data_IF_466801997059
#
_entry.id   IF_466801997059
#
_cell.length_a   1.000
_cell.length_b   1.000
_cell.length_c   1.000
_cell.angle_alpha   90.00
_cell.angle_beta   90.00
_cell.angle_gamma   90.00
#
_symmetry.space_group_name_H-M   'P 1'
#
loop_
_entity.id
_entity.type
_entity.pdbx_description
1 polymer ?
#
# COMPACT_ATOMS: atom_id res chain seq x y z
N UNK A 1 -45.56 41.43 40.07
CA UNK A 1 -44.08 41.98 39.66
C UNK A 1 -44.03 40.04 39.16
N UNK A 2 -43.91 39.60 38.11
CA UNK A 2 -43.81 37.95 38.10
C UNK A 2 -42.63 38.15 37.64
N UNK A 3 -41.60 36.70 38.47
CA UNK A 3 -39.81 36.60 37.78
C UNK A 3 -40.31 35.30 36.83
N UNK A 4 -39.73 35.69 35.72
CA UNK A 4 -39.35 34.39 34.51
C UNK A 4 -38.23 33.91 34.96
N UNK A 5 -38.23 32.77 35.63
CA UNK A 5 -36.70 31.90 34.98
C UNK A 5 -36.99 31.24 34.19
N UNK A 6 -35.34 31.69 32.77
CA UNK A 6 -35.29 31.02 31.93
C UNK A 6 -34.20 29.68 32.05
N UNK A 7 -34.75 29.06 31.95
CA UNK A 7 -34.12 27.55 31.89
C UNK A 7 -33.17 27.32 30.47
N UNK A 8 -31.63 27.98 30.62
CA UNK A 8 -30.72 27.46 29.67
C UNK A 8 -30.55 26.12 29.30
N UNK A 9 -31.33 24.91 28.69
CA UNK A 9 -31.58 23.47 27.93
C UNK A 9 -29.46 23.68 27.25
N UNK A 10 -28.29 23.41 27.88
CA UNK A 10 -27.13 23.17 26.96
C UNK A 10 -27.51 21.51 26.25
N UNK A 11 -27.25 21.56 24.88
CA UNK A 11 -27.33 20.29 24.39
C UNK A 11 -25.93 19.90 23.91
N UNK A 12 -25.58 19.33 25.01
CA UNK A 12 -23.80 18.83 25.02
C UNK A 12 -24.00 17.81 23.98
N UNK A 13 -23.67 18.55 22.41
CA UNK A 13 -23.38 17.18 21.61
C UNK A 13 -21.85 16.61 21.91
N UNK A 14 -22.10 15.18 22.22
CA UNK A 14 -20.87 14.41 22.48
C UNK A 14 -20.16 14.13 20.95
N UNK A 15 -19.31 14.42 19.84
CA UNK A 15 -19.10 14.07 18.96
C UNK A 15 -18.16 12.77 19.26
N UNK A 16 -18.65 11.36 18.65
CA UNK A 16 -17.72 10.30 18.65
C UNK A 16 -16.52 10.81 17.76
N UNK A 17 -15.28 11.22 18.53
CA UNK A 17 -14.17 10.62 17.63
C UNK A 17 -13.71 8.94 16.44
N UNK A 18 -14.15 8.76 15.97
CA UNK A 18 -14.17 7.89 14.93
C UNK A 18 -12.82 7.24 15.28
N UNK A 19 -12.58 6.09 15.77
CA UNK A 19 -11.15 5.43 16.28
C UNK A 19 -10.09 5.07 14.64
N UNK A 20 -11.23 4.89 13.58
CA UNK A 20 -10.33 4.97 12.43
C UNK A 20 -9.31 6.21 11.97
N UNK A 21 -9.65 7.21 11.99
CA UNK A 21 -9.08 8.11 12.01
C UNK A 21 -7.47 8.41 12.46
N UNK A 22 -7.47 7.96 13.35
CA UNK A 22 -6.39 8.28 14.56
C UNK A 22 -5.31 6.94 14.07
N UNK A 23 -5.81 5.96 13.27
CA UNK A 23 -4.99 4.70 13.04
C UNK A 23 -4.00 4.83 11.78
N UNK A 24 -4.38 5.95 11.24
CA UNK A 24 -4.07 6.21 9.49
C UNK A 24 -2.89 7.69 9.93
N UNK A 25 -3.17 8.35 11.46
CA UNK A 25 -2.49 9.49 11.86
C UNK A 25 -1.30 9.40 12.04
N UNK A 26 -0.78 7.65 12.73
CA UNK A 26 0.79 7.27 13.36
C UNK A 26 1.94 7.76 12.27
N UNK A 27 1.39 7.72 11.05
CA UNK A 27 2.98 8.03 9.78
C UNK A 27 2.84 9.41 9.61
N UNK A 28 4.09 9.72 9.40
CA UNK A 28 3.74 11.19 8.94
C UNK A 28 4.63 11.11 7.10
N UNK A 29 2.84 10.22 6.67
CA UNK A 29 3.07 10.51 5.12
C UNK A 29 2.37 11.22 4.34
N UNK A 30 2.82 11.55 3.23
CA UNK A 30 2.05 12.69 2.34
C UNK A 30 0.96 12.54 1.85
N UNK A 31 0.21 13.43 2.25
CA UNK A 31 -1.18 13.40 2.42
C UNK A 31 -2.03 12.82 0.60
N UNK A 32 -1.07 13.02 -0.41
CA UNK A 32 -1.26 11.56 -1.31
C UNK A 32 -1.71 9.99 -1.22
N UNK A 33 -1.10 9.48 -0.49
CA UNK A 33 -0.81 8.53 0.11
C UNK A 33 -1.90 8.25 1.14
N UNK A 34 -1.77 9.07 2.15
CA UNK A 34 -3.34 8.88 3.33
C UNK A 34 -4.48 8.72 2.51
N UNK A 35 -4.86 9.54 1.11
CA UNK A 35 -6.24 9.62 0.79
C UNK A 35 -5.99 8.81 0.13
N UNK A 36 -5.20 8.10 -0.77
CA UNK A 36 -5.43 6.59 -1.83
C UNK A 36 -5.74 5.70 -0.55
N UNK A 37 -4.98 5.56 0.76
CA UNK A 37 -5.67 4.31 1.50
C UNK A 37 -6.87 4.39 2.14
N UNK A 38 -7.27 5.25 2.48
CA UNK A 38 -8.39 5.67 2.90
C UNK A 38 -9.93 5.11 2.05
N UNK A 39 -9.31 5.23 0.30
CA UNK A 39 -10.02 4.77 -0.60
C UNK A 39 -10.12 3.38 -1.00
N UNK A 40 -9.56 2.52 0.07
CA UNK A 40 -8.94 1.49 -0.23
C UNK A 40 -10.11 0.52 0.20
N UNK A 41 -10.79 1.55 1.33
CA UNK A 41 -12.45 0.94 2.41
C UNK A 41 -11.45 0.89 3.81
N UNK A 42 -12.87 0.30 4.53
CA UNK A 42 -12.41 0.10 5.96
C UNK A 42 -11.85 -1.20 6.43
N UNK A 43 -11.08 -0.99 7.08
CA UNK A 43 -10.26 -2.05 7.77
C UNK A 43 -8.75 -2.15 6.89
N UNK A 44 -8.07 -1.54 6.39
CA UNK A 44 -6.89 -1.17 5.72
C UNK A 44 -5.92 0.24 6.62
N UNK A 45 -5.41 -0.15 6.88
CA UNK A 45 -4.08 0.73 7.67
C UNK A 45 -2.64 0.59 6.77
N UNK A 46 -2.37 1.64 7.10
CA UNK A 46 -0.43 2.17 6.47
C UNK A 46 0.08 0.86 8.21
N UNK A 47 1.22 -0.31 6.88
CA UNK A 47 2.17 -0.65 8.07
C UNK A 47 3.34 -0.24 7.82
N UNK A 48 3.40 0.09 9.67
CA UNK A 48 5.22 0.41 9.45
C UNK A 48 6.30 -0.99 9.55
N UNK A 49 5.96 -2.17 9.38
CA UNK A 49 6.59 -3.38 9.84
C UNK A 49 7.86 -3.19 9.14
N UNK A 50 8.26 -2.39 7.84
CA UNK A 50 9.71 -2.36 7.42
C UNK A 50 9.55 -0.83 7.13
N UNK A 51 10.87 -0.40 7.02
CA UNK A 51 11.42 0.98 6.61
C UNK A 51 11.89 0.56 5.32
N UNK A 52 12.09 1.64 4.41
CA UNK A 52 10.49 2.45 4.33
C UNK A 52 9.36 1.69 4.35
N UNK A 53 8.73 2.76 4.68
CA UNK A 53 6.87 1.73 4.62
C UNK A 53 6.47 2.03 3.41
N UNK A 54 6.97 2.98 2.39
CA UNK A 54 6.40 3.49 0.98
C UNK A 54 7.72 4.02 0.25
N UNK A 55 7.66 3.65 -0.98
CA UNK A 55 8.53 4.21 -2.65
C UNK A 55 7.47 4.91 -3.03
N UNK A 56 8.12 5.63 -3.74
CA UNK A 56 8.08 6.51 -5.03
C UNK A 56 8.65 6.62 -6.00
N UNK A 57 8.30 6.23 -7.25
CA UNK A 57 8.59 5.64 -8.48
C UNK A 57 7.56 5.64 -9.06
N UNK A 58 7.72 5.47 -10.91
CA UNK A 58 6.97 5.02 -12.00
C UNK A 58 6.91 3.58 -12.32
N UNK A 59 5.74 3.42 -11.50
CA UNK A 59 5.68 1.94 -11.68
C UNK A 59 5.19 1.24 -12.95
N UNK A 60 3.86 2.27 -13.66
CA UNK A 60 3.09 1.56 -14.58
C UNK A 60 3.92 2.11 -16.06
N UNK A 61 5.03 3.56 -15.72
CA UNK A 61 5.88 3.75 -17.22
C UNK A 61 5.37 4.64 -17.60
N UNK A 62 4.32 5.63 -17.16
CA UNK A 62 3.33 7.20 -17.71
C UNK A 62 4.77 8.21 -17.47
N UNK A 63 5.65 7.96 -16.93
CA UNK A 63 6.21 9.05 -16.30
C UNK A 63 6.22 9.93 -15.54
N UNK A 64 5.50 9.51 -14.33
CA UNK A 64 4.49 10.00 -13.26
C UNK A 64 4.93 8.73 -11.92
N UNK A 65 5.63 10.00 -10.85
CA UNK A 65 5.78 9.11 -9.76
C UNK A 65 4.37 8.27 -9.20
N UNK A 66 4.36 7.55 -8.93
CA UNK A 66 3.27 6.84 -8.09
C UNK A 66 3.99 6.42 -6.87
N UNK A 67 2.66 5.76 -5.94
CA UNK A 67 3.19 5.52 -4.81
C UNK A 67 3.39 3.98 -4.58
N UNK A 68 3.84 3.10 -3.88
CA UNK A 68 3.62 2.12 -3.26
C UNK A 68 3.63 2.07 -2.20
N UNK A 69 2.97 1.58 -0.62
CA UNK A 69 2.33 1.59 0.09
C UNK A 69 2.19 0.07 1.69
N UNK A 70 3.20 0.31 2.15
CA UNK A 70 3.01 -1.21 2.91
C UNK A 70 1.54 -0.79 3.80
N UNK A 71 0.75 -1.97 3.52
CA UNK A 71 -0.79 -2.03 4.05
C UNK A 71 -0.92 -3.09 5.01
N UNK A 72 -1.65 -3.00 6.19
CA UNK A 72 -2.06 -4.21 6.22
C UNK A 72 -3.92 -4.23 6.71
N UNK A 73 -4.76 -5.31 6.75
CA UNK A 73 -5.49 -5.38 7.09
C UNK A 73 -5.87 -6.68 8.39
N UNK A 74 -6.27 -6.16 9.30
CA UNK A 74 -5.83 -7.15 10.54
C UNK A 74 -5.04 -7.51 9.97
N UNK A 75 -4.32 -9.01 10.60
CA UNK A 75 -2.71 -9.38 10.67
C UNK A 75 -2.32 -9.50 9.18
N UNK A 76 -2.72 -9.51 8.48
CA UNK A 76 -2.60 -9.59 6.61
C UNK A 76 -2.09 -8.63 5.89
N UNK A 77 -0.22 -8.76 6.02
CA UNK A 77 0.36 -7.41 5.14
C UNK A 77 0.09 -8.39 3.95
N UNK A 78 0.58 -6.41 2.79
CA UNK A 78 0.47 -6.24 1.73
C UNK A 78 0.61 -4.91 1.21
N UNK A 79 0.66 -4.34 -0.27
CA UNK A 79 1.15 -3.51 -0.58
C UNK A 79 0.23 -2.92 -1.19
N UNK A 80 -0.19 -1.80 -1.30
CA UNK A 80 -1.11 -0.59 -1.93
C UNK A 80 -0.69 -0.01 -2.76
N UNK A 81 -0.67 -0.22 -4.15
CA UNK A 81 -0.17 0.86 -5.79
C UNK A 81 -0.82 1.97 -5.63
N UNK A 82 -0.47 2.82 -5.65
CA UNK A 82 -1.65 4.44 -5.00
C UNK A 82 -0.81 4.93 -6.19
N UNK A 83 -1.79 5.42 -7.32
CA UNK A 83 -1.03 6.39 -8.31
C UNK A 83 -1.78 7.66 -8.41
N UNK A 84 -0.67 8.31 -8.64
CA UNK A 84 -1.07 9.95 -8.24
C UNK A 84 -2.00 10.44 -9.58
N UNK A 85 -2.14 9.67 -10.62
CA UNK A 85 -3.46 10.05 -11.47
C UNK A 85 -4.79 9.89 -10.92
N UNK A 86 -5.71 9.77 -12.06
CA UNK A 86 -6.78 9.53 -11.84
C UNK A 86 -7.19 7.70 -11.63
N UNK A 87 -6.21 6.79 -11.30
CA UNK A 87 -6.57 5.48 -11.43
C UNK A 87 -6.76 5.01 -9.95
N UNK A 88 -7.89 4.29 -9.83
CA UNK A 88 -8.26 3.35 -9.06
C UNK A 88 -6.68 2.98 -8.43
N UNK A 89 -6.71 2.87 -7.03
CA UNK A 89 -5.15 2.03 -6.06
C UNK A 89 -5.43 0.43 -6.59
N UNK A 90 -4.29 -0.31 -6.55
CA UNK A 90 -4.08 -1.62 -6.49
C UNK A 90 -3.78 -2.09 -5.57
N UNK A 91 -4.97 -2.91 -4.97
CA UNK A 91 -4.20 -4.28 -3.29
C UNK A 91 -3.55 -5.08 -3.76
N UNK A 92 -2.01 -5.68 -3.34
CA UNK A 92 -1.49 -6.69 -3.18
C UNK A 92 -1.27 -7.64 -2.24
N UNK A 93 -2.14 -8.59 -2.13
CA UNK A 93 -2.31 -9.05 -0.48
C UNK A 93 -2.66 -8.40 0.03
N UNK A 94 -2.70 -8.18 1.78
CA UNK A 94 -3.98 -7.60 2.94
C UNK A 94 -4.92 -8.20 2.86
N UNK A 95 -5.27 -9.37 2.59
CA UNK A 95 -6.68 -10.03 2.50
C UNK A 95 -6.72 -10.29 1.17
N UNK A 96 -6.55 -9.51 0.13
CA UNK A 96 -6.58 -9.62 -1.04
C UNK A 96 -5.87 -10.45 -1.84
N UNK A 97 -6.17 -11.59 -2.49
CA UNK A 97 -5.30 -12.72 -3.11
C UNK A 97 -4.57 -11.69 -4.37
N UNK A 98 -3.36 -12.01 -4.42
CA UNK A 98 -2.38 -11.37 -5.27
C UNK A 98 -1.17 -12.82 -5.20
N UNK A 99 -0.99 -13.55 -7.03
CA UNK A 99 0.03 -14.39 -7.05
C UNK A 99 -0.51 -16.01 -5.84
N UNK A 100 -1.62 -16.37 -5.35
CA UNK A 100 -1.62 -17.40 -4.59
C UNK A 100 -1.59 -16.97 -3.22
N UNK A 101 -1.60 -15.63 -2.83
CA UNK A 101 -1.16 -15.38 -1.93
C UNK A 101 -2.06 -14.68 -1.33
N UNK A 102 -2.41 -14.21 0.09
CA UNK A 102 -3.24 -13.29 0.38
C UNK A 102 -2.95 -12.36 1.36
N UNK A 103 -1.65 -13.40 2.14
CA UNK A 103 -0.72 -12.55 3.28
C UNK A 103 1.09 -12.73 2.73
N UNK A 104 1.44 -10.92 2.37
CA UNK A 104 2.74 -11.05 1.72
C UNK A 104 3.43 -11.49 2.76
N UNK A 105 3.50 -11.04 3.73
CA UNK A 105 4.86 -10.91 4.87
C UNK A 105 6.25 -10.99 4.75
N UNK A 106 6.54 -10.02 3.59
CA UNK A 106 8.28 -10.20 3.29
C UNK A 106 8.97 -9.17 4.64
N UNK A 107 10.09 -9.47 4.87
CA UNK A 107 11.00 -9.05 5.20
C UNK A 107 11.47 -7.78 4.94
N UNK A 108 11.77 -7.96 3.70
CA UNK A 108 12.42 -6.37 3.01
C UNK A 108 11.89 -5.97 1.74
N UNK A 109 11.94 -4.67 1.39
CA UNK A 109 11.83 -4.69 0.31
C UNK A 109 12.44 -3.25 -0.15
N UNK A 110 12.68 -3.04 -1.52
CA UNK A 110 13.07 -1.97 -2.43
C UNK A 110 12.65 -2.06 -3.50
N UNK A 111 13.28 -0.53 -4.56
CA UNK A 111 12.99 0.35 -5.75
C UNK A 111 14.26 -0.96 -6.83
N UNK A 112 13.16 -1.71 -7.47
CA UNK A 112 13.67 -2.57 -8.54
C UNK A 112 14.07 -1.72 -10.42
N UNK A 113 14.81 -0.88 -10.72
CA UNK A 113 14.71 0.87 -11.73
C UNK A 113 14.56 -0.47 -12.72
N UNK A 114 13.57 0.05 -13.53
CA UNK A 114 13.39 -0.24 -15.25
C UNK A 114 14.28 -0.86 -16.23
N UNK A 115 15.62 0.08 -15.81
CA UNK A 115 16.73 0.26 -16.57
C UNK A 115 17.74 -0.97 -15.72
N UNK A 116 17.45 -1.66 -14.87
CA UNK A 116 18.37 -3.10 -14.35
C UNK A 116 17.89 -4.32 -14.59
N UNK A 117 18.44 -4.85 -15.28
CA UNK A 117 18.06 -6.30 -15.65
C UNK A 117 17.98 -6.68 -14.97
N UNK A 118 16.52 -7.63 -14.99
CA UNK A 118 16.17 -8.69 -14.13
C UNK A 118 16.39 -9.94 -14.40
N UNK A 119 17.30 -10.50 -13.38
CA UNK A 119 18.30 -11.98 -13.39
C UNK A 119 16.90 -12.71 -13.70
N UNK A 120 17.66 -13.97 -14.07
CA UNK A 120 16.92 -15.38 -14.39
C UNK A 120 16.20 -15.66 -12.72
N UNK A 121 15.29 -15.92 -12.94
CA UNK A 121 14.59 -16.25 -11.36
C UNK A 121 14.62 -18.15 -11.41
N UNK A 122 13.96 -18.90 -10.37
CA UNK A 122 14.05 -19.80 -9.80
C UNK A 122 13.47 -20.90 -11.29
N UNK A 123 12.20 -20.24 -11.48
CA UNK A 123 11.46 -20.87 -12.85
C UNK A 123 12.64 -20.75 -13.91
N UNK A 124 11.69 -21.32 -15.15
CA UNK A 124 12.38 -21.40 -16.21
C UNK A 124 11.65 -20.29 -17.66
N UNK A 125 11.14 -19.72 -16.97
CA UNK A 125 10.52 -18.42 -17.16
C UNK A 125 11.20 -17.40 -17.90
N UNK A 126 11.40 -16.55 -18.91
CA UNK A 126 12.40 -15.15 -18.67
C UNK A 126 12.14 -14.30 -18.51
N UNK A 127 13.16 -13.61 -17.67
CA UNK A 127 12.86 -12.02 -17.04
C UNK A 127 12.06 -11.32 -17.95
N UNK A 128 11.22 -11.25 -16.98
CA UNK A 128 10.00 -9.48 -18.06
C UNK A 128 11.10 -8.45 -18.27
N UNK A 129 10.45 -8.23 -19.36
CA UNK A 129 10.88 -6.35 -19.51
C UNK A 129 9.65 -5.39 -18.99
N UNK A 130 10.76 -4.59 -17.92
CA UNK A 130 9.96 -3.51 -17.19
C UNK A 130 9.46 -2.87 -18.18
N UNK A 131 8.57 -2.07 -17.95
CA UNK A 131 7.28 -0.95 -18.13
C UNK A 131 7.96 0.34 -17.78
N UNK A 132 7.70 0.14 -16.33
CA UNK A 132 7.89 1.18 -15.52
C UNK A 132 8.73 0.64 -14.73
N UNK A 133 9.33 1.28 -13.58
CA UNK A 133 10.12 0.34 -12.03
C UNK A 133 9.35 -0.61 -11.49
N UNK A 134 9.94 -1.54 -10.81
CA UNK A 134 9.27 -2.77 -9.97
C UNK A 134 9.65 -2.74 -8.63
N UNK A 135 9.04 -3.21 -7.78
CA UNK A 135 9.56 -3.30 -6.69
C UNK A 135 10.12 -4.95 -6.51
N UNK A 136 11.27 -4.93 -5.75
CA UNK A 136 11.92 -6.42 -5.08
C UNK A 136 11.43 -6.70 -3.99
N UNK A 137 10.93 -7.36 -3.60
CA UNK A 137 10.33 -8.13 -2.24
C UNK A 137 11.30 -9.33 -2.13
N UNK A 138 11.53 -9.06 -0.70
CA UNK A 138 12.56 -10.36 -0.18
C UNK A 138 12.01 -11.55 1.59
N UNK A 139 11.93 -12.49 1.22
CA UNK A 139 11.99 -13.19 2.39
C UNK A 139 13.03 -13.75 2.54
N UNK A 140 13.93 -13.33 3.93
CA UNK A 140 15.35 -13.44 3.99
C UNK A 140 15.73 -15.20 4.61
N UNK A 141 16.45 -15.54 3.84
CA UNK A 141 16.63 -17.31 3.55
C UNK A 141 15.98 -18.04 2.80
N UNK A 142 14.46 -17.26 2.26
CA UNK A 142 13.45 -18.32 1.55
C UNK A 142 13.59 -18.00 0.13
N UNK A 143 13.46 -16.85 0.03
CA UNK A 143 12.83 -16.13 -1.86
C UNK A 143 12.81 -15.12 -1.48
N UNK A 144 12.80 -14.62 -3.06
CA UNK A 144 12.63 -13.09 -3.27
C UNK A 144 11.46 -12.58 -4.91
N UNK A 145 11.28 -11.84 -4.72
CA UNK A 145 10.06 -11.72 -6.08
C UNK A 145 10.01 -10.14 -6.65
N UNK A 146 10.35 -9.95 -8.04
CA UNK A 146 10.07 -8.75 -8.78
C UNK A 146 8.41 -8.87 -8.84
N UNK A 147 7.72 -7.68 -8.14
CA UNK A 147 6.85 -7.28 -8.63
C UNK A 147 6.88 -6.12 -9.72
N UNK A 148 6.11 -6.24 -10.57
CA UNK A 148 6.02 -5.43 -11.70
C UNK A 148 4.68 -5.29 -12.79
N UNK A 149 4.60 -3.43 -13.53
CA UNK A 149 3.40 -3.81 -14.18
C UNK A 149 3.64 -4.10 -15.87
N UNK A 150 3.37 -5.20 -15.94
CA UNK A 150 2.73 -5.87 -17.43
C UNK A 150 2.18 -5.13 -18.44
N UNK A 151 1.60 -4.27 -18.57
CA UNK A 151 0.68 -2.99 -18.87
C UNK A 151 -0.59 -2.79 -18.59
N UNK A 152 -0.97 -4.01 -17.95
CA UNK A 152 -2.73 -4.39 -17.71
C UNK A 152 -2.44 -4.40 -15.88
N UNK A 153 -1.35 -4.60 -15.53
CA UNK A 153 -2.29 -5.28 -13.90
C UNK A 153 -0.37 -5.58 -13.53
N UNK A 154 -0.44 -5.31 -12.50
CA UNK A 154 0.37 -5.97 -11.24
C UNK A 154 1.00 -7.47 -11.25
N UNK A 155 2.13 -8.05 -11.92
CA UNK A 155 2.78 -9.13 -11.91
C UNK A 155 3.55 -9.69 -10.84
N UNK A 156 3.80 -11.03 -11.15
CA UNK A 156 4.81 -11.94 -9.96
C UNK A 156 5.91 -12.21 -10.91
N UNK A 157 7.20 -11.84 -10.96
CA UNK A 157 8.33 -12.91 -10.85
C UNK A 157 9.30 -13.26 -10.11
N UNK A 158 8.94 -14.62 -9.99
CA UNK A 158 9.73 -15.45 -9.02
C UNK A 158 11.26 -15.32 -8.86
N UNK A 159 12.04 -14.83 -7.85
CA UNK A 159 13.76 -14.34 -8.21
C UNK A 159 14.42 -15.56 -6.30
N UNK A 160 15.47 -16.41 -6.73
CA UNK A 160 15.97 -16.90 -5.71
C UNK A 160 15.39 -18.23 -5.53
N UNK A 161 16.01 -19.01 -5.07
CA UNK A 161 15.72 -20.51 -5.07
C UNK A 161 14.49 -21.33 -4.84
#
# INVERSE_FOLDING_TARGET
MWLGTITLLFILTASKASPLQNIISEYNVPDVIRKCVETLGNGYLISGKINPFYLSVDYDGDGNADFAVLIKRGEQQGIAICPTGRASPTILGAGTEFHQMRDLDFDAWQLHPKNRRVERGADESPPPRLQGDAIHVVWEERASAILYWNGRSFAWYQQGD
#
